data_IF_656413156315
#
_entry.id   IF_656413156315
#
_cell.length_a   1.000
_cell.length_b   1.000
_cell.length_c   1.000
_cell.angle_alpha   90.00
_cell.angle_beta   90.00
_cell.angle_gamma   90.00
#
_symmetry.space_group_name_H-M   'P 1'
#
loop_
_entity.id
_entity.type
_entity.pdbx_description
1 polymer ?
#
# COMPACT_ATOMS: atom_id res chain seq x y z
N UNK A 1 -3.38 -8.85 2.57
CA UNK A 1 -4.64 -9.25 1.83
C UNK A 1 -5.28 -7.92 2.23
N UNK A 2 -6.84 -7.89 1.28
CA UNK A 2 -7.23 -6.79 1.39
C UNK A 2 -7.34 -6.37 0.32
N UNK A 3 -8.17 -7.38 -0.88
CA UNK A 3 -9.19 -6.85 -2.17
C UNK A 3 -9.89 -6.08 -1.55
N UNK A 4 -9.47 -4.24 -2.05
CA UNK A 4 -11.05 -3.75 -2.30
C UNK A 4 -11.73 -3.81 -2.90
N UNK A 5 -12.60 -4.66 -3.17
CA UNK A 5 -13.81 -4.96 -4.05
C UNK A 5 -13.84 -3.69 -4.86
N UNK A 6 -13.85 -3.99 -6.33
CA UNK A 6 -14.92 -3.43 -7.29
C UNK A 6 -16.40 -3.15 -6.95
N UNK A 7 -17.01 -2.45 -6.48
CA UNK A 7 -18.38 -2.03 -6.13
C UNK A 7 -18.86 -0.55 -6.50
N UNK A 8 -18.37 -0.35 -7.47
CA UNK A 8 -18.99 1.25 -7.90
C UNK A 8 -18.91 0.80 -9.32
N UNK A 9 -20.17 -0.40 -10.00
CA UNK A 9 -20.69 -0.51 -11.43
C UNK A 9 -21.71 -0.73 -11.36
N UNK A 10 -22.56 -0.71 -10.24
CA UNK A 10 -24.57 -1.06 -10.18
C UNK A 10 -25.58 -0.14 -9.65
N UNK A 11 -25.13 1.09 -10.08
CA UNK A 11 -26.18 2.08 -9.73
C UNK A 11 -26.54 2.81 -11.27
N UNK A 12 -26.08 2.37 -12.08
CA UNK A 12 -26.41 3.02 -13.24
C UNK A 12 -27.28 1.66 -14.28
N UNK A 13 -27.49 0.80 -13.21
CA UNK A 13 -28.34 -0.27 -14.08
C UNK A 13 -29.45 -0.17 -13.77
N UNK A 14 -29.65 0.23 -13.01
CA UNK A 14 -31.27 0.27 -11.96
C UNK A 14 -32.26 1.36 -12.44
N UNK A 15 -31.43 2.18 -12.80
CA UNK A 15 -31.94 3.81 -13.24
C UNK A 15 -32.57 3.60 -14.68
N UNK A 16 -32.04 2.25 -15.40
CA UNK A 16 -32.72 2.73 -16.79
C UNK A 16 -33.69 1.42 -17.18
N UNK A 17 -33.69 0.36 -16.11
CA UNK A 17 -34.87 -0.02 -16.31
C UNK A 17 -35.83 -0.09 -15.85
N UNK A 18 -35.99 0.95 -15.07
CA UNK A 18 -37.09 1.27 -14.21
C UNK A 18 -38.13 2.40 -15.13
N UNK A 19 -37.06 2.93 -15.89
CA UNK A 19 -38.09 3.76 -17.23
C UNK A 19 -38.41 3.67 -18.35
N UNK A 20 -37.50 2.02 -18.50
CA UNK A 20 -37.98 1.28 -19.79
C UNK A 20 -39.61 0.74 -19.59
N UNK A 21 -39.44 0.03 -18.35
CA UNK A 21 -40.73 -0.56 -17.47
C UNK A 21 -41.84 0.57 -17.58
N UNK A 22 -41.99 1.95 -17.13
CA UNK A 22 -43.02 2.83 -17.43
C UNK A 22 -43.38 2.82 -18.49
N UNK A 23 -42.09 3.08 -19.67
CA UNK A 23 -42.70 3.26 -20.85
C UNK A 23 -43.85 2.34 -21.95
N UNK A 24 -43.71 0.78 -21.12
CA UNK A 24 -44.27 -0.37 -21.80
C UNK A 24 -45.81 -0.04 -21.38
N UNK A 25 -46.16 0.70 -20.66
CA UNK A 25 -47.22 0.94 -20.05
C UNK A 25 -48.57 1.67 -20.26
N UNK A 26 -47.81 2.74 -21.11
CA UNK A 26 -48.58 3.71 -21.74
C UNK A 26 -48.93 3.45 -23.19
N UNK A 27 -49.93 3.23 -23.51
CA UNK A 27 -50.42 3.23 -25.15
C UNK A 27 -50.65 4.50 -25.88
N UNK A 28 -49.23 3.94 -26.87
CA UNK A 28 -50.04 5.15 -28.00
C UNK A 28 -50.65 5.91 -28.27
N UNK A 29 -50.27 7.01 -27.83
CA UNK A 29 -50.57 8.61 -28.47
C UNK A 29 -50.46 9.72 -28.05
N UNK A 30 -48.47 9.62 -27.67
CA UNK A 30 -48.05 11.20 -26.67
C UNK A 30 -46.46 11.17 -28.11
N UNK A 31 -46.76 10.74 -29.27
CA UNK A 31 -45.56 10.42 -30.43
C UNK A 31 -46.30 12.14 -31.29
N UNK A 32 -47.04 13.13 -31.19
CA UNK A 32 -47.54 14.24 -31.70
C UNK A 32 -47.04 15.59 -31.02
N UNK A 33 -47.06 15.32 -29.52
CA UNK A 33 -46.85 16.79 -29.23
C UNK A 33 -45.41 17.17 -28.49
N UNK A 34 -44.63 16.99 -29.18
CA UNK A 34 -43.09 17.46 -28.57
C UNK A 34 -42.25 17.66 -29.83
N UNK A 35 -42.98 18.43 -31.00
CA UNK A 35 -42.55 19.03 -32.39
C UNK A 35 -42.62 20.09 -32.09
N UNK A 36 -43.41 20.96 -30.64
CA UNK A 36 -43.29 22.31 -31.10
C UNK A 36 -42.46 23.22 -29.98
N UNK A 37 -41.83 22.51 -29.10
CA UNK A 37 -41.02 23.16 -28.02
C UNK A 37 -39.59 22.89 -28.63
N UNK A 38 -38.76 23.62 -29.49
CA UNK A 38 -37.54 23.77 -29.76
C UNK A 38 -36.25 23.69 -28.94
N UNK A 39 -36.29 22.20 -28.04
CA UNK A 39 -35.27 21.84 -27.28
C UNK A 39 -34.55 21.28 -27.94
N UNK A 40 -33.35 21.87 -28.28
CA UNK A 40 -32.01 21.59 -28.82
C UNK A 40 -31.50 20.18 -28.21
N UNK A 41 -31.83 18.94 -28.27
CA UNK A 41 -31.25 17.70 -27.99
C UNK A 41 -29.76 17.84 -28.18
N UNK A 42 -28.92 18.87 -27.54
CA UNK A 42 -27.45 19.01 -27.53
C UNK A 42 -27.14 19.72 -26.53
N UNK A 43 -27.12 19.14 -25.07
CA UNK A 43 -26.89 19.11 -24.16
C UNK A 43 -27.23 18.05 -22.90
N UNK A 44 -26.42 17.06 -23.84
CA UNK A 44 -26.15 16.08 -22.42
C UNK A 44 -25.26 15.09 -22.35
N UNK A 45 -24.12 15.66 -22.76
CA UNK A 45 -23.06 14.67 -22.55
C UNK A 45 -22.38 14.89 -20.71
N UNK A 46 -22.97 14.04 -20.19
CA UNK A 46 -22.29 14.09 -18.75
C UNK A 46 -21.02 14.38 -18.49
N UNK A 47 -20.65 15.74 -18.42
CA UNK A 47 -19.53 16.00 -17.53
C UNK A 47 -19.52 14.92 -16.15
N UNK A 48 -19.24 13.78 -16.09
CA UNK A 48 -18.91 13.27 -14.79
C UNK A 48 -17.74 13.39 -14.25
N UNK A 49 -18.06 14.68 -12.89
CA UNK A 49 -16.76 15.20 -12.56
C UNK A 49 -17.08 14.28 -11.24
N UNK A 50 -15.89 13.44 -11.07
CA UNK A 50 -15.12 12.56 -9.85
C UNK A 50 -14.56 13.02 -8.61
N UNK A 51 -14.57 12.95 -7.86
CA UNK A 51 -13.97 13.62 -6.30
C UNK A 51 -12.48 12.39 -7.05
N UNK A 52 -11.47 13.20 -7.45
CA UNK A 52 -10.38 12.10 -6.92
C UNK A 52 -9.38 12.49 -5.75
N UNK A 53 -8.83 11.97 -5.38
CA UNK A 53 -8.29 11.62 -4.17
C UNK A 53 -6.74 10.96 -4.56
N UNK A 54 -5.79 11.32 -3.93
CA UNK A 54 -4.19 10.99 -4.30
C UNK A 54 -4.21 9.35 -4.18
N UNK A 55 -4.02 9.00 -5.48
CA UNK A 55 -3.80 7.33 -6.23
C UNK A 55 -4.76 6.98 -6.60
N UNK A 56 -5.82 7.67 -7.23
CA UNK A 56 -6.95 7.44 -7.68
C UNK A 56 -5.94 7.24 -9.44
N UNK A 57 -6.18 6.94 -10.51
CA UNK A 57 -6.43 7.24 -11.98
C UNK A 57 -6.35 8.27 -12.38
N UNK A 58 -5.70 8.88 -13.04
CA UNK A 58 -5.48 10.00 -13.62
C UNK A 58 -5.40 11.67 -12.34
N UNK A 59 -5.48 10.71 -10.71
CA UNK A 59 -4.63 11.75 -9.71
C UNK A 59 -3.56 11.63 -8.84
N UNK A 60 -2.39 11.78 -9.21
CA UNK A 60 -1.66 11.28 -8.95
C UNK A 60 -0.77 11.74 -7.10
N UNK A 61 -1.58 12.81 -6.93
CA UNK A 61 -1.03 13.40 -5.59
C UNK A 61 0.28 13.52 -5.00
N UNK A 62 0.91 13.94 -6.29
CA UNK A 62 2.58 14.69 -6.04
C UNK A 62 2.08 16.33 -5.96
N UNK A 63 2.53 17.01 -4.95
CA UNK A 63 2.54 18.39 -4.29
C UNK A 63 1.33 18.62 -3.58
N UNK A 64 0.44 18.03 -3.40
CA UNK A 64 -0.70 18.35 -2.93
C UNK A 64 -0.60 18.04 -0.90
N UNK A 65 -1.24 18.28 -0.30
CA UNK A 65 -1.86 18.51 1.00
C UNK A 65 -2.56 17.25 0.81
N UNK A 66 -1.99 16.53 2.27
CA UNK A 66 -2.65 15.57 2.04
C UNK A 66 -4.32 15.03 2.87
N UNK A 67 -5.12 14.25 2.40
CA UNK A 67 -6.26 14.55 1.75
C UNK A 67 -7.02 15.33 1.14
N UNK A 68 -6.19 16.15 0.08
CA UNK A 68 -6.99 16.98 -0.61
C UNK A 68 -7.92 16.07 -1.48
N UNK A 69 -8.82 16.56 -2.00
CA UNK A 69 -9.57 16.14 -3.30
C UNK A 69 -9.93 17.14 -4.01
N UNK A 70 -10.09 16.25 -5.26
CA UNK A 70 -10.00 17.48 -6.52
C UNK A 70 -11.39 17.10 -7.76
N UNK A 71 -12.14 17.57 -8.03
CA UNK A 71 -13.11 17.69 -8.99
C UNK A 71 -12.34 17.30 -10.14
N UNK A 72 -12.17 16.68 -11.42
CA UNK A 72 -11.91 16.40 -12.11
C UNK A 72 -12.79 15.59 -13.61
N UNK A 73 -12.42 16.20 -14.52
CA UNK A 73 -12.95 15.23 -15.65
C UNK A 73 -12.08 13.85 -16.15
N UNK A 74 -12.36 12.71 -16.20
CA UNK A 74 -11.79 11.85 -16.92
C UNK A 74 -12.81 11.26 -17.97
N UNK A 75 -11.95 11.14 -19.14
CA UNK A 75 -12.51 10.64 -20.67
C UNK A 75 -12.47 8.78 -20.32
N UNK A 76 -14.07 8.36 -20.37
CA UNK A 76 -14.07 6.84 -20.32
C UNK A 76 -13.42 5.58 -21.53
N UNK A 77 -12.97 5.09 -20.60
CA UNK A 77 -12.13 3.98 -22.18
C UNK A 77 -13.19 2.96 -22.84
N UNK A 78 -13.14 3.31 -23.94
CA UNK A 78 -13.82 2.42 -25.00
C UNK A 78 -12.19 1.74 -25.79
N UNK A 79 -12.59 0.41 -25.74
CA UNK A 79 -11.24 0.17 -26.50
C UNK A 79 -11.26 -1.86 -26.78
N UNK A 80 -11.52 -2.71 -27.28
CA UNK A 80 -11.73 -3.81 -28.06
C UNK A 80 -11.13 -4.31 -28.88
N UNK A 81 -9.70 -3.66 -29.15
CA UNK A 81 -9.22 -4.01 -30.69
C UNK A 81 -7.55 -4.31 -30.38
N UNK A 82 -7.17 -5.96 -30.45
CA UNK A 82 -5.84 -6.51 -30.47
C UNK A 82 -4.78 -5.90 -31.47
N UNK A 83 -3.75 -5.37 -30.95
CA UNK A 83 -2.51 -4.33 -31.77
C UNK A 83 -1.30 -5.30 -31.92
N UNK A 84 -0.85 -5.93 -33.14
CA UNK A 84 -0.11 -6.47 -33.54
C UNK A 84 1.42 -5.99 -32.72
N UNK A 85 1.28 -4.70 -32.51
CA UNK A 85 2.54 -3.92 -31.85
C UNK A 85 2.88 -5.20 -30.44
N UNK A 86 2.16 -5.53 -29.74
CA UNK A 86 2.37 -5.96 -28.22
C UNK A 86 2.65 -7.16 -28.16
N UNK A 87 2.60 -8.47 -28.89
CA UNK A 87 3.30 -9.49 -29.40
C UNK A 87 4.29 -10.07 -29.50
N UNK A 88 5.32 -8.95 -30.50
CA UNK A 88 6.16 -9.14 -31.18
C UNK A 88 7.41 -9.09 -30.33
N UNK A 89 7.68 -8.07 -29.58
CA UNK A 89 8.55 -7.50 -28.97
C UNK A 89 8.69 -8.15 -27.29
N UNK A 90 9.59 -8.91 -26.83
CA UNK A 90 10.19 -9.52 -25.48
C UNK A 90 10.89 -8.22 -25.00
N UNK A 91 10.62 -7.62 -23.86
CA UNK A 91 11.13 -6.73 -23.00
C UNK A 91 11.91 -7.50 -21.70
N UNK A 92 12.94 -7.65 -21.37
CA UNK A 92 13.39 -8.06 -20.44
C UNK A 92 13.23 -7.44 -19.20
N UNK A 93 12.83 -7.88 -17.98
CA UNK A 93 13.44 -6.89 -16.08
C UNK A 93 14.77 -6.10 -16.30
N UNK A 94 14.84 -4.97 -16.22
CA UNK A 94 15.68 -4.38 -15.69
C UNK A 94 16.32 -4.58 -14.75
N UNK A 95 15.48 -5.06 -13.72
CA UNK A 95 16.35 -5.34 -12.26
C UNK A 95 15.75 -6.30 -11.72
N UNK A 96 16.48 -7.63 -10.84
CA UNK A 96 16.26 -8.68 -10.19
C UNK A 96 15.24 -8.12 -8.98
N UNK A 97 14.88 -8.78 -8.10
CA UNK A 97 14.35 -9.20 -7.01
C UNK A 97 15.37 -8.21 -5.78
N UNK A 98 14.80 -7.38 -5.09
CA UNK A 98 15.51 -6.60 -3.91
C UNK A 98 15.86 -7.18 -2.68
N UNK A 99 14.50 -8.04 -2.27
CA UNK A 99 14.51 -8.70 -0.73
C UNK A 99 14.73 -9.69 -0.46
N UNK A 100 15.52 -10.69 0.47
CA UNK A 100 15.59 -11.67 1.04
C UNK A 100 14.76 -12.40 0.51
N UNK A 101 13.28 -12.63 0.85
CA UNK A 101 12.50 -13.30 0.51
C UNK A 101 11.53 -13.57 -0.43
N UNK A 102 12.35 -12.59 -1.18
CA UNK A 102 11.55 -13.01 -2.85
C UNK A 102 12.53 -13.35 -3.64
N UNK A 103 13.99 -13.01 -3.52
CA UNK A 103 15.02 -13.69 -4.28
C UNK A 103 14.89 -15.45 -3.87
N UNK A 104 14.56 -16.08 -2.37
CA UNK A 104 14.22 -17.37 -2.14
C UNK A 104 13.36 -17.28 -2.98
N UNK A 105 11.75 -16.71 -2.91
CA UNK A 105 10.82 -17.57 -3.66
C UNK A 105 11.21 -17.37 -5.25
N UNK A 106 12.02 -17.10 -5.96
CA UNK A 106 12.68 -17.23 -7.08
C UNK A 106 13.38 -18.28 -7.50
N UNK A 107 14.45 -18.22 -6.81
CA UNK A 107 15.43 -19.34 -6.97
C UNK A 107 14.97 -20.73 -6.33
N UNK A 108 13.64 -21.01 -5.54
CA UNK A 108 12.91 -21.95 -4.79
C UNK A 108 13.96 -22.47 -3.37
N UNK A 109 14.95 -21.35 -3.18
CA UNK A 109 15.77 -21.72 -1.77
C UNK A 109 15.20 -21.91 -0.78
N UNK A 110 16.01 -22.82 0.29
CA UNK A 110 15.80 -22.46 1.98
C UNK A 110 16.07 -21.49 2.78
N UNK A 111 15.95 -21.45 3.75
CA UNK A 111 16.00 -20.29 4.51
C UNK A 111 17.34 -20.42 5.10
N UNK A 112 18.27 -21.15 5.26
CA UNK A 112 19.37 -21.22 5.77
C UNK A 112 20.75 -21.15 4.61
N UNK A 113 19.82 -20.84 2.92
CA UNK A 113 20.71 -20.73 1.99
C UNK A 113 20.60 -19.49 2.17
N UNK A 114 22.03 -19.29 1.36
CA UNK A 114 22.87 -17.85 1.14
C UNK A 114 22.34 -17.37 0.03
N UNK A 115 21.83 -15.79 0.45
CA UNK A 115 20.64 -15.58 -1.19
C UNK A 115 22.25 -14.65 -1.69
N UNK A 116 23.13 -14.30 -1.50
CA UNK A 116 24.44 -13.41 -1.93
C UNK A 116 24.93 -14.11 -3.28
N UNK A 117 24.89 -15.48 -3.30
CA UNK A 117 25.70 -15.67 -4.71
C UNK A 117 24.64 -15.62 -5.74
N UNK A 118 23.36 -15.74 -5.25
CA UNK A 118 22.19 -15.61 -6.18
C UNK A 118 21.23 -14.14 -7.09
N UNK A 119 21.98 -13.30 -5.87
CA UNK A 119 21.94 -11.88 -6.68
C UNK A 119 22.38 -11.44 -7.60
N UNK A 120 24.13 -11.77 -7.68
CA UNK A 120 25.25 -11.98 -9.03
C UNK A 120 24.63 -12.18 -10.37
N UNK A 121 23.74 -13.02 -10.48
CA UNK A 121 23.00 -13.56 -11.32
C UNK A 121 22.52 -12.32 -12.66
N UNK A 122 21.77 -11.60 -11.58
CA UNK A 122 20.97 -10.43 -11.78
C UNK A 122 22.03 -9.12 -11.77
N UNK A 123 23.54 -9.47 -12.42
CA UNK A 123 23.93 -7.90 -11.57
C UNK A 123 23.92 -7.31 -13.66
N UNK A 124 23.78 -5.88 -13.23
CA UNK A 124 23.71 -5.08 -14.50
C UNK A 124 24.92 -4.34 -15.31
N UNK A 125 25.23 -5.37 -16.36
CA UNK A 125 26.48 -4.59 -17.16
C UNK A 125 26.22 -2.90 -17.98
N UNK A 126 26.56 -2.18 -17.62
CA UNK A 126 26.02 -1.18 -18.66
C UNK A 126 27.72 -0.50 -18.91
N UNK A 127 27.90 0.14 -20.25
CA UNK A 127 28.62 1.05 -20.34
C UNK A 127 28.50 2.64 -20.40
N UNK A 128 29.46 2.59 -19.45
CA UNK A 128 29.03 4.21 -19.23
C UNK A 128 29.22 5.30 -20.38
N UNK A 129 28.55 6.83 -20.59
CA UNK A 129 29.12 7.46 -21.85
C UNK A 129 30.49 7.87 -21.57
N UNK A 130 31.25 7.77 -20.62
CA UNK A 130 33.06 7.82 -21.22
C UNK A 130 33.48 6.33 -21.61
N UNK A 131 32.72 5.48 -22.05
CA UNK A 131 33.23 4.20 -22.58
C UNK A 131 33.54 2.67 -21.21
N UNK A 132 33.87 2.97 -20.05
CA UNK A 132 33.56 2.20 -19.23
C UNK A 132 32.76 1.16 -18.74
N UNK A 133 32.74 -0.13 -18.86
CA UNK A 133 32.57 -0.77 -18.57
C UNK A 133 32.01 -1.18 -16.61
N UNK A 134 30.75 -1.30 -16.21
CA UNK A 134 30.38 -0.66 -14.82
C UNK A 134 29.78 -1.86 -14.34
N UNK A 135 29.90 -2.70 -13.74
CA UNK A 135 28.94 -4.00 -12.88
C UNK A 135 28.04 -3.40 -11.89
N UNK A 136 26.49 -3.35 -11.51
CA UNK A 136 26.18 -2.77 -10.56
C UNK A 136 24.94 -3.90 -9.84
N UNK A 137 25.19 -4.24 -8.55
CA UNK A 137 23.94 -5.18 -7.71
C UNK A 137 23.39 -4.49 -6.87
N UNK A 138 22.15 -5.27 -6.91
CA UNK A 138 20.77 -4.31 -5.79
C UNK A 138 21.50 -5.06 -4.21
N UNK A 139 21.60 -3.84 -3.70
CA UNK A 139 21.57 -4.67 -1.96
C UNK A 139 20.32 -4.98 -1.57
N UNK A 140 20.92 -6.30 -1.00
CA UNK A 140 19.97 -7.05 -0.32
C UNK A 140 19.39 -6.09 0.48
N UNK A 141 17.95 -6.23 0.99
CA UNK A 141 17.06 -5.98 1.83
C UNK A 141 16.40 -6.90 2.61
N UNK A 142 16.50 -6.57 4.16
CA UNK A 142 15.57 -7.61 4.83
C UNK A 142 16.34 -9.12 5.14
N UNK A 143 17.80 -9.45 4.61
CA UNK A 143 18.62 -10.13 5.52
C UNK A 143 19.12 -9.82 6.59
N UNK A 144 19.23 -11.04 7.41
CA UNK A 144 19.23 -11.46 8.86
C UNK A 144 20.93 -11.56 9.22
N UNK A 145 21.29 -10.15 9.20
CA UNK A 145 22.75 -10.19 9.24
C UNK A 145 23.47 -10.29 10.81
N UNK A 146 25.00 -10.67 11.70
CA UNK A 146 25.44 -10.71 12.62
C UNK A 146 25.12 -9.38 13.55
N UNK A 147 25.21 -8.01 12.76
CA UNK A 147 24.83 -6.68 12.99
C UNK A 147 23.59 -6.52 13.23
N UNK A 148 22.72 -7.62 12.68
CA UNK A 148 20.70 -7.21 12.78
C UNK A 148 20.45 -7.85 14.50
N UNK A 149 21.26 -8.80 14.42
CA UNK A 149 20.97 -9.50 15.91
C UNK A 149 22.00 -9.23 17.02
N UNK A 150 23.29 -8.43 16.71
CA UNK A 150 23.71 -7.80 17.74
C UNK A 150 22.89 -6.61 18.31
N UNK A 151 22.63 -5.99 17.24
CA UNK A 151 21.15 -4.90 17.75
C UNK A 151 20.17 -5.14 18.86
N UNK A 152 19.59 -6.06 17.85
CA UNK A 152 18.26 -7.17 18.22
C UNK A 152 18.86 -7.69 20.05
N UNK A 153 20.12 -8.07 20.88
CA UNK A 153 20.75 -8.38 21.93
C UNK A 153 20.91 -7.46 22.47
N UNK A 154 21.32 -5.95 22.22
CA UNK A 154 21.58 -4.96 22.94
C UNK A 154 19.94 -4.31 22.93
N UNK A 155 18.94 -4.16 22.33
CA UNK A 155 17.53 -3.86 22.75
C UNK A 155 17.14 -4.62 24.14
N UNK A 156 17.48 -5.55 23.58
CA UNK A 156 16.75 -7.06 24.91
C UNK A 156 17.51 -6.87 26.48
N UNK A 157 18.98 -6.37 26.55
CA UNK A 157 19.37 -6.26 27.32
C UNK A 157 19.30 -5.08 28.17
N UNK A 158 18.99 -4.17 27.26
CA UNK A 158 18.75 -2.79 28.11
C UNK A 158 17.21 -2.77 28.66
N UNK A 159 16.20 -3.71 27.86
CA UNK A 159 14.89 -3.97 28.68
C UNK A 159 15.10 -4.30 29.86
N UNK A 160 16.26 -5.62 29.94
CA UNK A 160 16.65 -6.06 31.02
C UNK A 160 17.21 -5.33 32.43
N UNK A 161 17.37 -4.15 31.66
CA UNK A 161 18.21 -3.15 32.61
C UNK A 161 16.85 -2.55 33.55
N UNK A 162 16.21 -2.21 32.59
CA UNK A 162 15.31 -1.41 33.10
C UNK A 162 14.01 -2.17 33.91
N UNK A 163 14.11 -3.32 33.56
CA UNK A 163 13.05 -4.60 34.23
C UNK A 163 13.97 -5.32 35.91
N UNK A 164 15.09 -4.71 36.25
CA UNK A 164 15.99 -5.29 37.29
C UNK A 164 16.47 -3.95 38.34
N UNK A 165 16.12 -2.71 37.44
CA UNK A 165 15.86 -0.93 37.91
C UNK A 165 14.74 -1.54 38.90
N UNK A 166 13.46 -2.04 38.35
CA UNK A 166 12.41 -1.51 39.26
C UNK A 166 11.98 -2.65 39.98
N UNK A 167 12.86 -4.20 40.04
CA UNK A 167 12.45 -5.09 41.17
C UNK A 167 13.92 -4.33 42.22
N UNK A 168 14.86 -4.09 42.31
CA UNK A 168 15.73 -3.12 42.93
C UNK A 168 14.94 -1.93 44.10
N UNK A 169 14.38 -1.53 42.81
CA UNK A 169 13.56 -0.21 43.65
C UNK A 169 12.14 -0.74 44.08
N UNK A 170 11.88 -2.13 44.08
CA UNK A 170 10.80 -2.46 44.78
C UNK A 170 11.15 -3.46 46.27
N UNK A 171 12.33 -4.05 45.94
CA UNK A 171 13.33 -4.96 47.18
C UNK A 171 13.95 -3.26 48.03
N UNK A 172 13.90 -2.30 47.69
CA UNK A 172 14.81 -1.25 48.78
C UNK A 172 13.28 -0.93 49.20
N UNK A 173 12.22 -0.82 48.51
CA UNK A 173 10.64 -0.41 49.66
C UNK A 173 10.35 -1.22 50.59
N UNK A 174 10.74 -2.71 50.21
CA UNK A 174 10.32 -3.72 51.18
C UNK A 174 11.09 -3.55 52.49
N UNK A 175 12.65 -3.03 52.32
CA UNK A 175 13.75 -3.23 53.24
C UNK A 175 13.18 -1.71 54.20
N UNK A 176 12.52 -0.75 53.46
CA UNK A 176 12.16 0.76 54.26
C UNK A 176 11.04 0.08 55.15
N UNK A 177 9.90 -0.29 54.67
CA UNK A 177 8.55 -1.09 55.78
C UNK A 177 9.35 -1.53 56.72
N UNK A 178 10.11 -2.47 56.61
CA UNK A 178 10.79 -3.48 57.97
C UNK A 178 11.17 -2.05 58.73
N UNK A 179 12.09 -1.46 57.93
CA UNK A 179 12.71 -0.70 59.50
C UNK A 179 11.72 0.17 59.97
N UNK A 180 11.03 1.17 59.34
CA UNK A 180 9.91 1.59 59.91
C UNK A 180 8.73 1.06 61.19
N UNK A 181 8.70 -0.17 60.71
CA UNK A 181 8.12 -1.20 61.71
C UNK A 181 8.69 -1.22 62.73
N UNK A 182 10.21 -2.05 62.64
CA UNK A 182 11.25 -2.12 63.85
C UNK A 182 11.22 -0.79 64.72
N UNK A 183 11.54 0.27 63.88
CA UNK A 183 11.38 1.55 64.93
C UNK A 183 10.00 1.99 65.61
N UNK A 184 8.76 1.64 65.09
CA UNK A 184 7.55 1.80 66.01
C UNK A 184 7.50 1.30 66.94
N UNK A 185 7.78 -0.28 67.01
CA UNK A 185 7.73 -1.19 67.80
C UNK A 185 9.18 -0.96 68.88
N UNK A 186 10.40 -0.21 68.76
CA UNK A 186 11.16 0.20 69.54
C UNK A 186 10.35 1.36 70.28
N UNK A 187 9.90 2.19 69.41
CA UNK A 187 9.20 3.37 70.45
C UNK A 187 7.99 2.52 71.80
N UNK A 188 6.99 1.69 70.82
CA UNK A 188 6.04 1.18 71.70
C UNK A 188 6.45 0.75 72.70
N UNK A 189 7.91 0.03 73.36
CA UNK A 189 8.55 -0.91 74.00
C UNK A 189 9.07 0.16 75.11
N UNK A 190 9.02 0.81 75.15
CA UNK A 190 9.16 1.86 76.33
C UNK A 190 8.12 2.24 77.07
#
# INVERSE_FOLDING_TARGET
MGKRNSMFCDYQTSISLHLWALMKLVNVKALYFVRHLGINLVELELDCVYGASAGTPCFRGYGRRNGERRKKAVCECIGENELPALTDTEKTRMRGPKRASKIRKLFNLSKEDDVWKYVNTYRRTFTTKSGKKVSKAQKIQWLVTPLTLQRKRDRIAEKKRITKAEAEAAEYQKLLSMRLKEQRERVVRI
#
